data_IF_969976855733
#
_entry.id   IF_969976855733
#
_cell.length_a   1.000
_cell.length_b   1.000
_cell.length_c   1.000
_cell.angle_alpha   90.00
_cell.angle_beta   90.00
_cell.angle_gamma   90.00
#
_symmetry.space_group_name_H-M   'P 1'
#
loop_
_entity.id
_entity.type
_entity.pdbx_description
1 polymer ?
#
# COMPACT_ATOMS: atom_id res chain seq x y z
N UNK A 1 11.93 75.01 -1.71
CA UNK A 1 11.02 73.68 -0.92
C UNK A 1 10.22 72.87 -1.22
N UNK A 2 10.47 71.34 -1.06
CA UNK A 2 9.22 70.34 -1.14
C UNK A 2 9.98 69.46 -3.30
N UNK A 3 9.98 68.31 -2.88
CA UNK A 3 9.59 66.92 -2.03
C UNK A 3 10.74 65.98 -2.63
N UNK A 4 11.02 65.26 -1.37
CA UNK A 4 11.59 63.79 -1.23
C UNK A 4 11.03 63.03 -1.61
N UNK A 5 10.90 62.33 -2.82
CA UNK A 5 9.83 61.18 -3.54
C UNK A 5 10.20 59.94 -2.99
N UNK A 6 9.85 59.20 -1.74
CA UNK A 6 10.13 58.18 -1.03
C UNK A 6 9.49 57.03 -2.07
N UNK A 7 10.47 56.23 -2.20
CA UNK A 7 9.98 54.79 -3.26
C UNK A 7 9.73 53.40 -2.08
N UNK A 8 8.68 53.40 -1.68
CA UNK A 8 7.95 52.16 -0.97
C UNK A 8 8.32 51.12 -1.91
N UNK A 9 9.25 50.46 -1.35
CA UNK A 9 9.50 48.86 -1.64
C UNK A 9 8.67 47.79 -1.00
N UNK A 10 7.38 47.66 -1.56
CA UNK A 10 7.14 46.73 -1.14
C UNK A 10 7.47 45.23 -1.61
N UNK A 11 8.10 44.49 -0.56
CA UNK A 11 8.60 42.91 -0.47
C UNK A 11 6.81 42.34 0.04
N UNK A 12 6.85 41.45 -1.43
CA UNK A 12 5.52 40.22 -1.01
C UNK A 12 6.54 39.05 -0.26
N UNK A 13 6.89 38.85 0.85
CA UNK A 13 7.29 37.61 0.84
C UNK A 13 6.24 36.60 1.02
N UNK A 14 5.97 36.24 -0.01
CA UNK A 14 5.12 34.65 -0.21
C UNK A 14 6.24 33.87 1.06
N UNK A 15 5.32 33.62 2.17
CA UNK A 15 5.37 32.40 3.07
C UNK A 15 5.24 31.01 2.73
N UNK A 16 6.22 30.08 1.58
CA UNK A 16 5.47 28.81 1.34
C UNK A 16 6.13 28.05 2.89
N UNK A 17 4.88 28.01 3.53
CA UNK A 17 5.16 27.36 4.58
C UNK A 17 5.04 25.80 4.33
N UNK A 18 6.42 24.66 4.04
CA UNK A 18 6.57 23.64 4.12
C UNK A 18 5.33 22.76 5.12
N UNK A 19 4.45 22.39 4.82
CA UNK A 19 3.97 21.59 5.42
C UNK A 19 5.00 20.21 5.87
N UNK A 20 5.82 20.02 6.82
CA UNK A 20 6.74 18.66 6.65
C UNK A 20 5.77 18.03 6.83
N UNK A 21 5.67 16.58 6.33
CA UNK A 21 4.31 15.24 6.73
C UNK A 21 5.16 15.01 8.09
N UNK A 22 3.87 15.18 8.73
CA UNK A 22 3.39 13.95 10.02
C UNK A 22 3.91 12.84 9.55
N UNK A 23 4.52 12.11 10.99
CA UNK A 23 4.51 10.63 11.02
C UNK A 23 2.83 9.78 11.03
N UNK A 24 2.72 8.78 10.97
CA UNK A 24 1.21 8.67 10.70
C UNK A 24 1.29 7.15 11.73
N UNK A 25 -0.02 7.06 12.49
CA UNK A 25 -0.16 6.18 13.49
C UNK A 25 -1.19 5.77 12.83
N UNK A 26 -1.15 4.06 12.57
CA UNK A 26 -2.23 2.86 12.27
C UNK A 26 -2.84 2.87 13.66
N UNK A 27 -3.78 2.93 14.12
CA UNK A 27 -4.77 2.26 14.84
C UNK A 27 -5.11 1.39 15.15
N UNK A 28 -5.86 0.60 13.80
CA UNK A 28 -6.62 -1.13 13.72
C UNK A 28 -5.67 -1.34 12.00
N UNK A 29 -5.56 -2.56 11.93
CA UNK A 29 -5.27 -3.39 11.10
C UNK A 29 -7.08 -4.57 10.80
N UNK A 30 -7.49 -4.52 10.11
CA UNK A 30 -8.90 -5.20 10.30
C UNK A 30 -8.93 -6.15 8.78
N UNK A 31 -8.53 -7.70 9.38
CA UNK A 31 -8.32 -8.47 7.34
C UNK A 31 -9.81 -9.06 7.27
N UNK A 32 -10.18 -9.32 5.96
CA UNK A 32 -10.66 -10.62 5.84
C UNK A 32 -10.69 -10.94 4.43
N UNK A 33 -11.03 -12.39 4.12
CA UNK A 33 -11.13 -12.92 2.85
C UNK A 33 -12.12 -12.69 2.19
N UNK A 34 -12.36 -12.35 0.85
CA UNK A 34 -13.05 -12.36 -0.03
C UNK A 34 -13.15 -12.67 -1.52
N UNK A 35 -14.11 -12.64 -2.51
CA UNK A 35 -13.95 -13.50 -3.60
C UNK A 35 -13.08 -15.24 -3.64
N UNK A 36 -13.86 -15.89 -2.51
CA UNK A 36 -13.14 -17.18 -2.51
C UNK A 36 -13.86 -17.87 -3.36
N UNK A 37 -12.96 -18.39 -4.16
CA UNK A 37 -12.56 -19.17 -5.37
C UNK A 37 -12.26 -20.93 -5.15
N UNK A 38 -12.83 -21.81 -5.46
CA UNK A 38 -14.06 -21.94 -5.15
C UNK A 38 -14.76 -21.74 -3.91
N UNK A 39 -15.36 -21.30 -3.60
CA UNK A 39 -16.45 -21.14 -2.30
C UNK A 39 -16.69 -22.91 -1.72
N UNK A 40 -17.54 -23.46 -2.42
CA UNK A 40 -17.63 -24.89 -2.45
C UNK A 40 -16.38 -25.52 -1.96
N UNK A 41 -16.49 -26.40 -0.70
CA UNK A 41 -15.34 -26.97 -0.21
C UNK A 41 -14.31 -26.77 0.15
N UNK A 42 -13.85 -24.94 0.76
CA UNK A 42 -13.51 -24.04 1.23
C UNK A 42 -14.00 -23.76 2.62
N UNK A 43 -13.61 -23.53 3.87
CA UNK A 43 -14.17 -23.19 5.22
C UNK A 43 -13.09 -22.23 5.38
N UNK A 44 -14.22 -20.99 5.91
CA UNK A 44 -13.06 -19.93 6.24
C UNK A 44 -13.35 -19.69 7.67
N UNK A 45 -13.04 -19.10 8.64
CA UNK A 45 -13.22 -18.65 10.11
C UNK A 45 -12.33 -17.57 9.88
N UNK A 46 -13.28 -16.63 11.06
CA UNK A 46 -12.89 -15.18 11.57
C UNK A 46 -13.04 -14.56 12.47
N UNK A 47 -12.74 -15.84 13.40
CA UNK A 47 -12.93 -16.01 14.89
C UNK A 47 -11.76 -15.80 15.71
N UNK A 48 -10.99 -14.25 16.34
CA UNK A 48 -9.95 -14.77 17.09
C UNK A 48 -8.76 -13.25 16.16
N UNK A 49 -7.75 -13.05 16.46
CA UNK A 49 -6.83 -12.27 15.85
C UNK A 49 -6.29 -13.09 14.69
N UNK A 50 -6.61 -14.69 14.25
CA UNK A 50 -5.86 -14.70 13.01
C UNK A 50 -7.11 -15.38 12.22
N UNK A 51 -7.03 -14.98 10.95
CA UNK A 51 -8.68 -15.18 10.14
C UNK A 51 -8.00 -16.64 9.45
N UNK A 52 -8.58 -17.77 9.15
CA UNK A 52 -8.16 -18.49 8.58
C UNK A 52 -9.21 -19.11 7.20
N UNK A 53 -8.38 -19.73 6.29
CA UNK A 53 -9.42 -20.16 5.05
C UNK A 53 -8.36 -21.76 5.11
N UNK A 54 -9.26 -22.95 5.44
CA UNK A 54 -8.77 -24.28 5.14
C UNK A 54 -9.73 -24.75 3.92
N UNK A 55 -8.76 -26.06 2.93
CA UNK A 55 -9.76 -26.53 2.02
C UNK A 55 -9.15 -28.03 2.01
N UNK A 56 -9.38 -28.77 0.91
CA UNK A 56 -9.07 -30.35 0.92
C UNK A 56 -9.71 -31.00 2.08
N UNK A 57 -9.75 -32.64 1.75
CA UNK A 57 -9.70 -33.14 2.37
C UNK A 57 -8.05 -34.52 2.29
N UNK A 58 -7.92 -34.63 4.12
CA UNK A 58 -6.31 -35.56 4.33
C UNK A 58 -6.82 -35.20 5.89
N UNK A 59 -5.59 -35.88 6.60
CA UNK A 59 -5.43 -35.94 7.96
C UNK A 59 -4.95 -34.49 8.22
N UNK A 60 -4.81 -33.27 7.53
CA UNK A 60 -4.39 -32.27 8.10
C UNK A 60 -4.76 -31.61 6.50
N UNK A 61 -5.76 -30.30 7.07
CA UNK A 61 -6.39 -29.43 5.51
C UNK A 61 -4.93 -28.69 5.23
N UNK A 62 -4.69 -28.52 3.83
CA UNK A 62 -4.29 -27.23 3.41
C UNK A 62 -4.70 -26.13 3.52
N UNK A 63 -4.42 -24.44 4.02
CA UNK A 63 -4.84 -23.64 4.40
C UNK A 63 -3.84 -22.42 4.29
N UNK A 64 -4.70 -20.85 4.13
CA UNK A 64 -4.46 -19.79 4.64
C UNK A 64 -4.38 -19.67 5.82
N UNK A 65 -3.34 -18.70 6.71
CA UNK A 65 -3.49 -17.71 7.98
C UNK A 65 -3.13 -16.55 7.99
N UNK A 66 -3.92 -15.58 7.57
CA UNK A 66 -3.35 -14.42 8.19
C UNK A 66 -4.07 -13.89 9.48
N UNK A 67 -2.52 -13.17 9.99
CA UNK A 67 -2.43 -12.45 11.43
C UNK A 67 -2.31 -11.59 11.35
N UNK A 68 -3.02 -9.92 11.53
CA UNK A 68 -2.64 -8.78 11.50
C UNK A 68 -1.09 -8.55 12.88
N UNK A 69 -0.78 -7.77 12.25
CA UNK A 69 0.56 -6.72 12.87
C UNK A 69 -0.36 -6.19 13.99
N UNK A 70 0.09 -6.08 15.29
CA UNK A 70 -0.24 -5.56 16.52
C UNK A 70 -0.63 -4.15 16.25
N UNK A 71 -1.56 -3.44 16.35
CA UNK A 71 -1.76 -2.32 16.80
C UNK A 71 -2.04 -1.17 18.48
N UNK A 72 -1.66 -0.24 18.66
CA UNK A 72 -1.22 0.78 17.23
C UNK A 72 0.40 0.36 16.73
N UNK A 73 0.46 1.05 15.43
CA UNK A 73 1.39 1.18 14.95
C UNK A 73 2.01 2.81 14.75
N UNK A 74 2.93 3.49 16.03
CA UNK A 74 3.58 4.78 15.79
C UNK A 74 4.84 5.35 14.97
N UNK A 75 4.75 6.39 15.08
CA UNK A 75 6.05 7.27 14.37
C UNK A 75 6.59 6.27 12.51
N UNK A 76 5.26 5.75 12.23
CA UNK A 76 5.56 5.49 10.74
C UNK A 76 5.97 6.82 9.92
N UNK A 77 7.12 6.27 9.04
CA UNK A 77 7.33 7.56 8.17
C UNK A 77 7.09 7.36 6.98
N UNK A 78 6.88 8.44 6.04
CA UNK A 78 6.56 8.30 4.73
C UNK A 78 7.94 7.28 3.50
N UNK A 79 7.42 6.54 3.25
CA UNK A 79 8.48 6.07 2.31
C UNK A 79 9.18 5.09 3.28
N UNK A 80 9.04 4.63 4.04
CA UNK A 80 9.13 3.28 5.14
C UNK A 80 8.41 1.95 4.83
N UNK A 81 8.77 0.96 5.05
CA UNK A 81 8.13 -0.07 4.48
C UNK A 81 7.88 -0.03 6.34
N UNK A 82 6.57 -1.10 6.60
CA UNK A 82 5.87 -1.41 7.36
C UNK A 82 5.28 -2.83 7.37
N UNK A 83 5.07 -3.97 8.67
CA UNK A 83 4.37 -4.89 8.47
C UNK A 83 2.76 -4.91 8.47
N UNK A 84 2.54 -4.98 7.92
CA UNK A 84 0.67 -5.33 7.70
C UNK A 84 0.02 -6.43 8.81
N UNK A 85 0.93 -7.93 8.53
CA UNK A 85 0.56 -9.34 9.02
C UNK A 85 1.59 -10.13 8.62
N UNK A 86 1.05 -10.92 9.42
CA UNK A 86 2.06 -12.40 9.63
C UNK A 86 0.78 -13.33 8.25
N UNK A 87 1.77 -13.94 7.29
CA UNK A 87 0.95 -14.68 6.14
C UNK A 87 1.16 -15.70 6.21
N UNK A 88 0.91 -17.02 6.30
CA UNK A 88 1.00 -18.17 6.97
C UNK A 88 0.39 -19.33 5.68
N UNK A 89 1.39 -19.94 4.96
CA UNK A 89 0.12 -21.05 4.02
C UNK A 89 1.21 -22.26 4.27
N UNK A 90 -0.10 -23.04 4.79
CA UNK A 90 -0.27 -24.58 5.36
C UNK A 90 -0.27 -25.73 4.00
N UNK A 91 0.80 -25.75 3.45
CA UNK A 91 0.93 -27.43 2.80
C UNK A 91 0.93 -28.68 3.17
N UNK A 92 -0.25 -29.20 3.10
CA UNK A 92 -0.48 -30.71 3.46
C UNK A 92 -1.00 -31.57 2.01
N UNK A 93 -0.91 -33.01 2.50
CA UNK A 93 -1.42 -34.01 1.12
C UNK A 93 -2.87 -33.81 1.70
N UNK A 94 -3.60 -33.21 0.45
CA UNK A 94 -4.77 -33.47 0.48
C UNK A 94 -5.50 -34.27 -0.92
N UNK A 95 -6.88 -34.66 -1.02
CA UNK A 95 -7.91 -34.76 -2.00
C UNK A 95 -9.22 -34.05 -2.02
N UNK A 96 -9.51 -34.10 -3.42
CA UNK A 96 -11.03 -32.90 -3.47
C UNK A 96 -10.58 -31.70 -4.06
N UNK A 97 -11.10 -30.67 -3.37
CA UNK A 97 -11.29 -29.41 -3.36
C UNK A 97 -9.92 -28.73 -3.17
N UNK A 98 -9.19 -28.04 -4.02
CA UNK A 98 -8.40 -27.23 -3.80
C UNK A 98 -8.41 -25.83 -3.91
N UNK A 99 -7.95 -24.44 -3.62
CA UNK A 99 -8.21 -23.22 -3.45
C UNK A 99 -7.70 -22.58 -4.90
N UNK A 100 -8.36 -21.73 -5.77
CA UNK A 100 -7.49 -21.31 -7.29
C UNK A 100 -7.32 -19.83 -6.60
N UNK A 101 -8.00 -19.14 -6.26
CA UNK A 101 -8.17 -17.60 -5.75
C UNK A 101 -8.73 -17.12 -5.04
N UNK A 102 -8.44 -15.65 -4.20
CA UNK A 102 -8.98 -15.44 -2.98
C UNK A 102 -8.24 -14.39 -2.79
N UNK A 103 -9.11 -13.12 -2.55
CA UNK A 103 -8.24 -11.73 -2.02
C UNK A 103 -8.62 -11.65 -0.66
N UNK A 104 -7.59 -11.62 -0.21
CA UNK A 104 -6.84 -10.77 1.04
C UNK A 104 -7.19 -9.36 1.16
N UNK A 105 -8.77 -8.85 1.93
CA UNK A 105 -8.94 -7.30 2.11
C UNK A 105 -7.90 -6.62 3.29
N UNK A 106 -7.46 -5.69 3.16
CA UNK A 106 -6.66 -5.36 4.67
C UNK A 106 -7.42 -3.62 4.74
N UNK A 107 -8.22 -3.86 5.69
CA UNK A 107 -8.64 -2.41 6.26
C UNK A 107 -7.39 -1.69 7.35
N UNK A 108 -7.23 -0.86 7.13
CA UNK A 108 -5.86 0.14 8.07
C UNK A 108 -6.67 1.41 8.54
N UNK A 109 -6.99 1.66 9.17
CA UNK A 109 -7.57 2.76 10.45
C UNK A 109 -6.31 3.87 10.48
N UNK A 110 -6.10 4.74 10.09
CA UNK A 110 -5.37 5.67 10.38
C UNK A 110 -6.01 6.67 11.58
N UNK A 111 -5.12 6.57 12.37
CA UNK A 111 -5.63 7.35 13.83
C UNK A 111 -5.64 8.47 13.67
N UNK A 112 -6.83 9.04 14.19
CA UNK A 112 -7.80 10.45 13.67
C UNK A 112 -8.35 10.78 12.25
N UNK A 113 -7.80 9.67 11.51
CA UNK A 113 -8.06 9.79 10.22
C UNK A 113 -8.92 8.69 9.33
N UNK A 114 -8.20 8.87 8.06
CA UNK A 114 -9.65 8.06 7.59
C UNK A 114 -8.98 6.45 7.39
N UNK A 115 -10.21 5.61 7.38
CA UNK A 115 -9.95 4.01 6.84
C UNK A 115 -8.77 3.75 5.42
N UNK A 116 -8.88 2.90 5.07
CA UNK A 116 -7.87 3.09 3.98
C UNK A 116 -8.05 0.94 3.63
N UNK A 117 -8.74 0.81 2.83
CA UNK A 117 -8.73 -0.34 2.08
C UNK A 117 -7.96 -0.59 0.95
N UNK A 118 -7.32 -1.81 1.15
CA UNK A 118 -6.67 -2.66 0.16
C UNK A 118 -6.93 -3.89 -0.06
N UNK A 119 -6.90 -4.25 -1.06
CA UNK A 119 -7.25 -5.92 -1.48
C UNK A 119 -5.78 -6.61 -2.44
N UNK A 120 -5.23 -7.78 -1.72
CA UNK A 120 -4.66 -8.87 -2.33
C UNK A 120 -5.25 -9.94 -3.00
N UNK A 121 -4.95 -9.49 -4.71
CA UNK A 121 -5.76 -10.76 -6.03
C UNK A 121 -4.77 -11.78 -5.14
N UNK A 122 -4.91 -12.86 -4.83
CA UNK A 122 -4.02 -14.14 -4.20
C UNK A 122 -4.66 -15.33 -5.40
N UNK A 123 -3.33 -15.94 -6.20
CA UNK A 123 -3.49 -16.97 -6.85
C UNK A 123 -3.10 -18.20 -6.06
N UNK A 124 -3.48 -19.35 -5.79
CA UNK A 124 -2.59 -20.65 -5.41
C UNK A 124 -2.58 -21.69 -6.18
N UNK A 125 -1.67 -22.08 -6.41
CA UNK A 125 -0.85 -23.22 -7.43
C UNK A 125 -0.97 -25.02 -6.29
N UNK A 126 -2.07 -25.93 -5.90
CA UNK A 126 -1.99 -27.16 -5.35
C UNK A 126 -1.20 -27.95 -6.34
N UNK A 127 -0.11 -28.01 -6.00
CA UNK A 127 0.82 -28.99 -6.94
C UNK A 127 0.39 -30.35 -7.07
N UNK A 128 0.93 -31.27 -8.02
CA UNK A 128 0.60 -32.77 -8.09
C UNK A 128 1.81 -33.26 -7.58
N UNK A 129 1.42 -33.74 -6.36
CA UNK A 129 2.75 -34.46 -5.83
C UNK A 129 3.16 -36.06 -6.13
N UNK A 130 3.93 -35.59 -7.67
CA UNK A 130 4.43 -36.83 -8.54
C UNK A 130 6.17 -36.17 -8.85
N UNK A 131 6.78 -37.13 -9.15
CA UNK A 131 7.97 -36.77 -9.76
C UNK A 131 8.17 -35.95 -10.74
N UNK A 132 7.71 -36.17 -11.32
CA UNK A 132 7.46 -35.37 -13.43
C UNK A 132 7.07 -34.03 -13.01
N UNK A 133 6.43 -33.56 -12.32
CA UNK A 133 5.39 -32.32 -12.15
C UNK A 133 5.82 -30.88 -11.27
N UNK A 134 6.82 -31.43 -10.65
CA UNK A 134 7.41 -29.88 -10.27
C UNK A 134 8.19 -29.05 -10.96
N UNK A 135 7.58 -27.51 -10.25
CA UNK A 135 7.83 -26.69 -11.36
C UNK A 135 9.61 -26.33 -10.37
N UNK A 136 9.86 -26.69 -9.66
CA UNK A 136 11.52 -26.34 -9.30
C UNK A 136 11.86 -27.76 -8.55
N UNK A 137 12.31 -28.87 -9.22
CA UNK A 137 12.91 -30.05 -8.41
C UNK A 137 12.51 -30.28 -7.52
N UNK A 138 11.58 -30.08 -6.42
CA UNK A 138 11.82 -30.43 -5.17
C UNK A 138 10.58 -32.02 -5.12
N UNK A 139 10.71 -32.79 -4.55
CA UNK A 139 9.99 -34.17 -4.58
C UNK A 139 9.52 -34.48 -3.14
N UNK A 140 8.50 -34.42 -2.77
CA UNK A 140 6.77 -34.06 -3.47
C UNK A 140 6.72 -32.33 -3.59
N UNK A 141 6.45 -32.08 -4.51
CA UNK A 141 6.28 -30.83 -5.06
C UNK A 141 6.03 -29.41 -4.22
N UNK A 142 6.30 -28.29 -4.14
CA UNK A 142 5.83 -27.72 -3.48
C UNK A 142 4.88 -26.69 -3.99
N UNK A 143 3.79 -26.11 -3.12
CA UNK A 143 2.89 -25.73 -3.16
C UNK A 143 2.78 -24.13 -3.39
N UNK A 144 2.36 -23.05 -4.13
CA UNK A 144 2.71 -21.49 -4.36
C UNK A 144 1.59 -21.15 -4.22
N UNK A 145 1.72 -19.65 -3.22
CA UNK A 145 0.85 -18.66 -3.27
C UNK A 145 1.90 -17.29 -4.44
N UNK A 146 0.93 -17.00 -4.66
CA UNK A 146 1.20 -15.71 -5.54
C UNK A 146 0.00 -14.64 -5.26
N UNK A 147 0.53 -13.42 -5.21
CA UNK A 147 -0.26 -12.20 -5.35
C UNK A 147 0.13 -11.86 -7.10
N UNK A 148 -1.19 -11.44 -7.72
CA UNK A 148 -1.63 -11.06 -9.13
C UNK A 148 -1.80 -9.54 -9.58
N UNK A 149 -2.45 -9.01 -8.66
CA UNK A 149 -2.72 -8.11 -9.15
C UNK A 149 -1.37 -6.85 -8.48
N UNK A 150 -1.82 -6.07 -9.64
CA UNK A 150 -0.49 -4.96 -9.67
C UNK A 150 -1.02 -4.21 -8.13
N UNK A 151 -0.21 -4.02 -7.46
CA UNK A 151 -0.30 -4.29 -5.83
C UNK A 151 -0.77 -2.32 -6.05
N UNK A 152 -2.00 -2.08 -5.89
CA UNK A 152 -2.41 -0.86 -6.50
C UNK A 152 -2.68 0.28 -5.25
N UNK A 153 -2.11 1.51 -5.73
CA UNK A 153 -2.22 2.44 -4.54
C UNK A 153 -3.13 3.36 -4.06
N UNK A 154 -3.37 3.23 -3.09
CA UNK A 154 -4.58 3.59 -2.52
C UNK A 154 -4.54 5.41 -2.41
N UNK A 155 -5.13 6.47 -2.80
CA UNK A 155 -4.99 7.57 -2.04
C UNK A 155 -5.94 7.71 -1.36
N UNK A 156 -5.21 8.84 -0.23
CA UNK A 156 -6.45 9.24 0.68
C UNK A 156 -5.56 10.55 1.45
N UNK A 157 -6.29 11.20 1.75
CA UNK A 157 -6.19 12.58 2.07
C UNK A 157 -6.14 12.45 4.00
N UNK A 158 -5.37 13.37 4.58
CA UNK A 158 -5.60 13.84 5.75
C UNK A 158 -4.16 14.62 6.11
N UNK A 159 -4.72 15.51 6.99
CA UNK A 159 -4.06 16.71 7.81
C UNK A 159 -3.47 17.74 6.69
N UNK A 160 -4.58 17.85 5.36
CA UNK A 160 -4.05 18.31 4.47
C UNK A 160 -3.25 18.26 3.70
N UNK A 161 -2.81 17.06 3.60
CA UNK A 161 -1.47 16.40 2.75
C UNK A 161 -2.19 14.93 2.21
N UNK A 162 -2.07 14.75 1.09
CA UNK A 162 -2.41 13.79 0.03
C UNK A 162 -1.17 12.89 0.51
N UNK A 163 -1.59 11.32 1.13
CA UNK A 163 -0.58 10.47 0.82
C UNK A 163 -1.31 8.80 -0.29
N UNK A 164 -0.46 8.28 -0.50
CA UNK A 164 -0.77 7.13 -2.07
C UNK A 164 -0.22 6.05 -0.32
N UNK A 165 -0.78 5.21 0.03
CA UNK A 165 -0.69 3.88 0.30
C UNK A 165 -0.26 2.90 -0.34
N UNK A 166 0.68 2.33 -0.48
CA UNK A 166 1.10 1.05 -1.52
C UNK A 166 1.49 -0.46 -0.80
N UNK A 167 1.49 -1.32 -1.33
CA UNK A 167 1.35 -2.53 -1.09
C UNK A 167 2.81 -3.26 -1.33
N UNK A 168 3.76 -3.67 -0.89
CA UNK A 168 4.83 -4.07 -1.45
C UNK A 168 5.07 -5.44 -1.58
N UNK A 169 4.80 -6.47 -1.23
CA UNK A 169 4.29 -7.67 -1.11
C UNK A 169 4.56 -8.62 -0.13
N UNK A 170 5.32 -10.09 0.05
CA UNK A 170 6.05 -10.77 0.81
C UNK A 170 7.17 -10.72 1.10
N UNK A 171 7.75 -10.83 2.60
CA UNK A 171 9.04 -10.95 2.76
C UNK A 171 9.09 -11.59 3.67
N UNK A 172 10.13 -12.95 3.82
CA UNK A 172 10.56 -13.88 4.80
C UNK A 172 12.08 -14.01 5.65
N UNK A 173 12.38 -12.47 5.33
CA UNK A 173 13.71 -11.95 5.99
C UNK A 173 13.59 -10.37 6.71
N UNK A 174 12.33 -10.14 7.26
CA UNK A 174 12.29 -8.56 7.66
C UNK A 174 11.77 -7.27 7.54
N UNK A 175 11.62 -7.65 5.58
CA UNK A 175 11.84 -6.47 4.88
C UNK A 175 12.48 -6.21 4.10
N UNK A 176 13.84 -6.86 3.89
CA UNK A 176 15.17 -6.89 2.78
C UNK A 176 14.51 -7.55 1.94
N UNK A 177 13.73 -8.83 1.57
CA UNK A 177 13.37 -8.71 0.07
C UNK A 177 11.90 -8.69 0.17
N UNK A 178 11.61 -7.87 -0.96
CA UNK A 178 10.15 -8.12 -1.30
C UNK A 178 9.43 -9.12 -2.63
N UNK A 179 8.95 -10.01 -2.57
CA UNK A 179 8.53 -10.93 -3.23
C UNK A 179 6.88 -11.20 -3.57
N UNK A 180 6.71 -11.05 -4.86
CA UNK A 180 4.96 -11.35 -4.89
C UNK A 180 4.47 -12.79 -4.46
N UNK A 181 5.53 -13.84 -4.12
CA UNK A 181 5.11 -15.26 -3.92
C UNK A 181 6.09 -15.83 -3.72
N UNK A 182 5.73 -17.18 -2.82
CA UNK A 182 6.60 -17.68 -2.66
C UNK A 182 6.12 -19.57 -2.21
N UNK A 183 6.76 -19.82 -2.06
CA UNK A 183 6.62 -21.64 -2.06
C UNK A 183 6.62 -22.20 -0.71
N UNK A 184 5.54 -23.52 -0.49
CA UNK A 184 5.97 -24.26 0.75
C UNK A 184 6.34 -25.79 0.74
N UNK A 185 6.87 -26.49 0.81
CA UNK A 185 7.27 -27.46 0.90
C UNK A 185 5.87 -28.48 1.73
N UNK A 186 5.86 -29.74 0.77
CA UNK A 186 4.54 -30.71 1.63
C UNK A 186 5.09 -31.03 2.82
N UNK A 187 3.78 -31.02 3.40
CA UNK A 187 3.44 -31.07 5.31
C UNK A 187 4.46 -29.69 5.97
N UNK A 188 4.59 -29.08 5.24
CA UNK A 188 5.21 -28.20 5.92
C UNK A 188 4.37 -26.50 6.07
N UNK A 189 4.43 -25.85 7.04
CA UNK A 189 3.96 -24.86 6.91
C UNK A 189 5.01 -23.60 6.23
N UNK A 190 4.83 -22.46 5.87
CA UNK A 190 5.86 -21.45 5.65
C UNK A 190 5.42 -20.43 5.36
N UNK A 191 6.34 -19.22 6.24
CA UNK A 191 5.42 -17.82 6.71
C UNK A 191 6.54 -16.95 6.10
N UNK A 192 5.55 -15.97 6.05
CA UNK A 192 5.94 -14.70 5.36
C UNK A 192 5.24 -13.46 5.89
N UNK A 193 6.00 -12.15 6.18
CA UNK A 193 5.13 -10.84 6.57
C UNK A 193 4.69 -10.27 5.07
N UNK A 194 3.69 -9.72 5.30
CA UNK A 194 3.02 -8.74 4.38
C UNK A 194 3.33 -7.17 4.73
N UNK A 195 4.20 -7.00 3.70
CA UNK A 195 4.24 -5.41 3.77
C UNK A 195 3.62 -4.35 3.05
N UNK A 196 2.94 -3.27 3.87
CA UNK A 196 2.42 -2.02 2.99
C UNK A 196 3.92 -0.37 3.03
N UNK A 197 3.45 0.45 2.37
CA UNK A 197 4.43 1.19 2.60
C UNK A 197 3.23 2.58 2.08
N UNK A 198 3.52 4.30 2.24
CA UNK A 198 2.87 5.13 2.29
C UNK A 198 4.00 6.43 1.66
N UNK A 199 3.17 6.57 0.58
CA UNK A 199 3.77 7.92 0.14
C UNK A 199 3.34 9.59 0.17
N UNK A 200 4.17 10.41 0.29
CA UNK A 200 3.26 11.73 0.10
C UNK A 200 2.83 12.17 -1.07
N UNK A 201 1.86 12.14 -1.92
CA UNK A 201 1.52 12.51 -3.47
C UNK A 201 1.83 14.10 -3.28
N UNK A 202 2.46 14.27 -4.35
CA UNK A 202 3.44 15.81 -4.69
C UNK A 202 1.79 16.61 -5.08
N UNK A 203 1.96 17.50 -4.66
CA UNK A 203 1.22 18.56 -4.71
C UNK A 203 0.94 19.54 -6.40
N UNK A 204 0.12 19.45 -6.64
CA UNK A 204 0.25 20.10 -8.13
C UNK A 204 0.46 22.10 -7.96
N UNK A 205 1.35 22.09 -8.44
CA UNK A 205 1.85 23.42 -8.52
C UNK A 205 0.57 24.69 -8.56
N UNK A 206 0.49 25.21 -7.71
CA UNK A 206 -0.99 25.98 -8.09
C UNK A 206 -0.40 26.76 -9.67
N UNK A 207 -1.44 27.00 -10.63
CA UNK A 207 -1.39 27.92 -11.19
C UNK A 207 -1.15 29.32 -11.11
N UNK A 208 -1.48 29.44 -9.92
CA UNK A 208 -1.28 30.67 -9.09
C UNK A 208 0.56 31.06 -9.89
N UNK A 209 1.74 29.93 -9.99
CA UNK A 209 2.55 30.50 -10.84
C UNK A 209 2.82 30.97 -12.36
N UNK A 210 2.15 30.41 -12.95
CA UNK A 210 1.73 31.28 -14.05
C UNK A 210 0.84 32.50 -13.82
N UNK A 211 0.12 32.87 -13.28
CA UNK A 211 -0.80 34.01 -12.66
C UNK A 211 0.34 35.12 -12.56
N UNK A 212 1.34 34.54 -11.54
CA UNK A 212 2.59 35.60 -11.21
C UNK A 212 3.63 35.94 -12.13
N UNK A 213 3.88 35.15 -12.72
CA UNK A 213 4.68 35.61 -14.14
C UNK A 213 3.70 36.25 -15.13
N UNK A 214 2.47 35.94 -15.49
CA UNK A 214 1.64 36.65 -16.19
C UNK A 214 1.13 38.19 -15.24
N UNK A 215 0.87 38.21 -14.47
CA UNK A 215 0.77 39.60 -13.72
C UNK A 215 2.09 40.07 -13.58
N UNK A 216 3.30 39.89 -13.51
CA UNK A 216 4.65 40.58 -13.45
C UNK A 216 4.84 41.09 -15.09
N UNK A 217 4.58 40.35 -15.91
CA UNK A 217 4.78 40.70 -17.37
C UNK A 217 3.96 41.85 -18.03
N UNK A 218 2.47 41.97 -17.08
CA UNK A 218 1.41 42.68 -17.55
C UNK A 218 1.85 43.94 -16.88
N UNK A 219 2.34 43.86 -15.52
CA UNK A 219 2.58 45.35 -14.87
C UNK A 219 4.14 45.66 -15.21
N UNK A 220 5.02 45.14 -16.20
CA UNK A 220 6.24 45.94 -17.15
C UNK A 220 5.87 46.51 -17.97
N UNK A 221 4.51 45.16 -19.21
CA UNK A 221 4.14 46.27 -20.09
C UNK A 221 2.77 47.58 -20.43
N UNK A 222 2.57 47.47 -19.16
CA UNK A 222 1.58 49.11 -18.53
C UNK A 222 2.47 49.94 -18.09
N UNK A 223 3.70 49.87 -17.45
CA UNK A 223 4.90 50.98 -16.79
C UNK A 223 5.30 51.66 -18.36
N UNK A 224 5.51 50.33 -19.23
CA UNK A 224 5.95 51.13 -20.49
C UNK A 224 5.33 52.03 -21.39
N UNK A 225 4.08 51.77 -21.40
CA UNK A 225 3.26 52.69 -21.95
C UNK A 225 2.98 54.27 -21.04
N UNK A 226 3.24 54.10 -19.92
CA UNK A 226 2.48 55.52 -19.44
C UNK A 226 4.43 56.15 -19.57
N UNK A 227 5.49 55.82 -19.63
CA UNK A 227 6.26 56.45 -19.92
C UNK A 227 6.36 57.35 -21.32
N UNK A 228 5.65 56.99 -22.11
CA UNK A 228 5.04 57.51 -23.91
C UNK A 228 4.10 58.33 -24.17
N UNK A 229 3.58 58.29 -23.30
CA UNK A 229 2.03 58.81 -23.10
C UNK A 229 2.61 60.56 -22.16
N UNK A 230 4.28 60.87 -21.91
CA UNK A 230 4.27 62.22 -21.01
C UNK A 230 5.82 62.36 -21.81
N UNK A 231 5.51 61.82 -23.75
CA UNK A 231 6.62 62.80 -23.92
C UNK A 231 5.64 63.51 -24.94
#
# INVERSE_FOLDING_TARGET
MTFIRNIAAIAVAGVMAASGASALTISSISPSWQNVNPTSGVSESTSGPTISLRWGNGSSSSGYDFTPTGTPISGLLPDTAFALGQFSHLNFPITGTTLSTVDLIVDILISGGPLVSSSFALTHNETLNRPSNCPADSTPCDDIVTITNTLGSQNFSFGGQNYVFSVLGFSQNGGGTISNGFSTTENMQNVATLYGQYTIAPVPLPAAGWLLLGGISGLFVMGRRKKRSMA
#
